data_IF_128096145793
#
_entry.id   IF_128096145793
#
_cell.length_a   1.000
_cell.length_b   1.000
_cell.length_c   1.000
_cell.angle_alpha   90.00
_cell.angle_beta   90.00
_cell.angle_gamma   90.00
#
_symmetry.space_group_name_H-M   'P 1'
#
loop_
_entity.id
_entity.type
_entity.pdbx_description
1 polymer ?
#
# COMPACT_ATOMS: atom_id res chain seq x y z
N UNK A 1 38.36 4.62 4.82
CA UNK A 1 38.13 3.11 5.25
C UNK A 1 39.39 2.08 5.64
N UNK A 2 39.26 2.30 6.54
CA UNK A 2 40.41 1.34 7.17
C UNK A 2 39.99 0.17 7.86
N UNK A 3 40.66 -1.05 6.93
CA UNK A 3 40.24 -2.70 7.30
C UNK A 3 41.48 -3.02 8.26
N UNK A 4 40.92 -3.50 9.28
CA UNK A 4 41.88 -4.26 10.51
C UNK A 4 41.63 -6.08 10.66
N UNK A 5 42.75 -6.56 10.28
CA UNK A 5 42.63 -8.03 10.69
C UNK A 5 43.27 -8.65 11.56
N UNK A 6 42.46 -8.99 12.70
CA UNK A 6 43.07 -9.94 13.72
C UNK A 6 41.99 -11.13 14.23
N UNK A 7 43.25 -11.55 15.01
CA UNK A 7 42.73 -12.94 15.92
C UNK A 7 42.21 -12.48 17.15
N UNK A 8 41.11 -12.81 17.21
CA UNK A 8 39.95 -12.83 18.57
C UNK A 8 40.22 -13.69 19.28
N UNK A 9 40.78 -14.00 20.56
CA UNK A 9 40.70 -15.31 21.14
C UNK A 9 40.31 -15.08 22.37
N UNK A 10 39.27 -15.84 22.70
CA UNK A 10 37.66 -15.75 23.48
C UNK A 10 37.91 -17.32 24.56
N UNK A 11 38.55 -17.20 25.65
CA UNK A 11 38.84 -19.00 26.27
C UNK A 11 39.37 -19.43 25.11
N UNK A 12 39.07 -20.79 25.04
CA UNK A 12 39.44 -21.68 23.97
C UNK A 12 39.07 -21.41 22.39
N UNK A 13 38.15 -20.49 22.29
CA UNK A 13 38.47 -20.52 20.83
C UNK A 13 38.98 -19.20 20.78
N UNK A 14 39.46 -19.45 18.90
CA UNK A 14 40.08 -18.42 18.10
C UNK A 14 39.24 -17.95 17.23
N UNK A 15 38.76 -16.81 16.58
CA UNK A 15 38.01 -16.21 16.00
C UNK A 15 39.09 -15.14 14.78
N UNK A 16 39.12 -15.37 13.76
CA UNK A 16 39.48 -14.32 12.33
C UNK A 16 38.19 -13.24 12.50
N UNK A 17 39.31 -12.01 13.20
CA UNK A 17 38.11 -11.05 12.55
C UNK A 17 38.20 -10.04 11.91
N UNK A 18 37.69 -9.41 10.52
CA UNK A 18 38.35 -8.64 10.36
C UNK A 18 37.09 -7.16 10.46
N UNK A 19 37.68 -6.15 10.83
CA UNK A 19 36.91 -4.99 11.32
C UNK A 19 37.16 -3.76 10.32
N UNK A 20 35.92 -3.63 9.63
CA UNK A 20 35.69 -2.28 8.40
C UNK A 20 35.29 -0.96 9.25
N UNK A 21 36.15 0.42 9.26
CA UNK A 21 35.80 1.37 10.38
C UNK A 21 35.70 1.98 8.81
N UNK A 22 34.39 2.24 8.74
CA UNK A 22 33.43 3.48 8.05
C UNK A 22 33.79 4.69 8.15
N UNK A 23 33.68 4.96 9.46
CA UNK A 23 33.74 6.40 10.10
C UNK A 23 33.87 6.50 11.39
N UNK A 24 35.17 6.92 12.25
CA UNK A 24 35.24 7.37 13.39
C UNK A 24 34.74 8.60 13.66
N UNK A 25 34.21 8.76 15.42
CA UNK A 25 33.13 10.20 15.30
C UNK A 25 33.81 10.24 17.09
N UNK A 26 33.88 10.98 17.77
CA UNK A 26 33.99 11.36 19.69
C UNK A 26 32.96 10.97 20.35
N UNK A 27 33.44 10.50 20.78
CA UNK A 27 32.10 10.44 21.78
C UNK A 27 31.16 11.32 22.26
N UNK A 28 31.71 12.39 22.58
CA UNK A 28 31.39 13.84 22.84
C UNK A 28 30.06 14.07 21.56
N UNK A 29 30.79 13.88 20.37
CA UNK A 29 29.96 14.59 19.17
C UNK A 29 29.07 13.53 18.63
N UNK A 30 29.32 12.53 19.31
CA UNK A 30 28.33 11.29 19.09
C UNK A 30 26.96 11.33 19.83
N UNK A 31 27.15 11.79 20.70
CA UNK A 31 26.81 11.94 22.65
C UNK A 31 25.73 13.59 21.78
N UNK A 32 25.99 14.48 21.72
CA UNK A 32 26.04 15.73 20.81
C UNK A 32 24.55 15.33 19.82
N UNK A 33 24.94 14.45 18.84
CA UNK A 33 24.14 14.19 18.18
C UNK A 33 23.30 13.08 18.26
N UNK A 34 23.06 12.85 19.18
CA UNK A 34 21.87 11.43 19.66
C UNK A 34 21.16 12.30 20.70
N UNK A 35 21.75 13.92 21.13
CA UNK A 35 20.59 14.12 22.04
C UNK A 35 20.14 15.42 21.50
N UNK A 36 20.41 15.62 20.14
CA UNK A 36 20.11 16.73 19.25
C UNK A 36 19.47 15.84 18.06
N UNK A 37 19.24 14.46 18.36
CA UNK A 37 18.14 14.33 17.64
C UNK A 37 17.17 13.68 18.64
N UNK A 38 16.16 15.02 18.29
CA UNK A 38 14.92 15.12 19.01
C UNK A 38 14.12 13.75 18.50
N UNK A 39 13.65 13.21 19.15
CA UNK A 39 12.89 12.26 18.92
C UNK A 39 11.86 12.69 18.35
N UNK A 40 12.00 12.55 16.88
CA UNK A 40 10.61 13.10 15.90
C UNK A 40 9.79 12.42 15.66
N UNK A 41 8.86 12.78 16.54
CA UNK A 41 7.47 12.40 16.39
C UNK A 41 7.05 12.49 15.20
N UNK A 42 7.17 11.32 14.79
CA UNK A 42 6.51 11.60 12.72
C UNK A 42 4.73 11.57 13.40
N UNK A 43 4.18 12.72 12.12
CA UNK A 43 2.79 13.12 12.55
C UNK A 43 2.07 11.92 11.71
N UNK A 44 1.03 11.59 12.71
CA UNK A 44 0.05 10.31 12.40
C UNK A 44 0.20 9.99 10.61
N UNK A 45 0.78 9.39 10.06
CA UNK A 45 0.70 9.41 8.55
C UNK A 45 -0.78 8.85 8.04
N UNK A 46 -1.42 9.04 6.78
CA UNK A 46 -2.71 9.06 6.09
C UNK A 46 -2.59 7.27 6.08
N UNK A 47 -3.66 6.92 6.24
CA UNK A 47 -4.15 5.19 6.05
C UNK A 47 -3.66 4.85 4.79
N UNK A 48 -3.06 3.84 4.70
CA UNK A 48 -2.28 3.20 3.06
C UNK A 48 -1.48 4.38 2.54
N UNK A 49 -0.49 5.09 3.35
CA UNK A 49 0.36 6.18 3.17
C UNK A 49 2.13 4.72 3.15
N UNK A 50 2.65 4.84 1.69
CA UNK A 50 3.26 4.28 0.76
C UNK A 50 4.77 4.90 1.17
N UNK A 51 4.37 5.91 0.88
CA UNK A 51 5.81 7.34 0.95
C UNK A 51 5.52 8.62 1.45
N UNK A 52 6.26 8.53 2.60
CA UNK A 52 6.35 10.38 2.95
C UNK A 52 7.09 11.19 2.65
N UNK A 53 7.02 11.95 1.73
CA UNK A 53 8.41 12.70 1.42
C UNK A 53 8.37 14.32 1.96
N UNK A 54 9.52 14.99 2.96
CA UNK A 54 9.12 16.12 3.24
C UNK A 54 10.86 16.77 2.45
N UNK A 55 10.40 17.87 2.13
CA UNK A 55 11.61 18.82 1.62
C UNK A 55 12.32 19.44 2.75
N UNK A 56 13.75 18.98 2.13
CA UNK A 56 14.87 19.75 3.25
C UNK A 56 14.99 21.35 3.47
N UNK A 57 14.53 21.95 2.10
CA UNK A 57 14.64 23.21 2.06
C UNK A 57 13.38 24.11 1.57
N UNK A 58 12.11 23.42 1.81
CA UNK A 58 10.81 23.98 1.75
C UNK A 58 10.41 23.29 2.86
N UNK A 59 9.48 24.11 3.52
CA UNK A 59 8.23 23.23 4.68
C UNK A 59 6.79 22.62 3.28
N UNK A 60 7.80 22.22 2.22
CA UNK A 60 6.57 21.26 1.75
C UNK A 60 6.53 20.30 1.99
N UNK A 61 5.48 19.36 2.32
CA UNK A 61 5.57 17.40 2.38
C UNK A 61 4.62 16.83 1.45
N UNK A 62 4.89 15.53 0.75
CA UNK A 62 4.15 15.00 -0.04
C UNK A 62 4.00 13.56 0.57
N UNK A 63 2.50 12.96 0.57
CA UNK A 63 2.17 11.25 0.91
C UNK A 63 1.69 11.33 -0.58
N UNK A 64 2.39 9.71 -0.82
CA UNK A 64 1.90 9.05 -1.61
C UNK A 64 0.70 7.92 -0.96
N UNK A 65 -0.52 7.91 -0.78
CA UNK A 65 -1.07 7.12 0.05
C UNK A 65 -1.80 6.14 -1.39
N UNK A 66 -1.82 5.22 -0.94
CA UNK A 66 -2.22 3.59 -1.96
C UNK A 66 -3.56 3.43 -0.91
N UNK A 67 -4.29 3.00 -1.74
CA UNK A 67 -5.89 1.97 -1.71
C UNK A 67 -5.64 0.54 -2.36
N UNK A 68 -6.43 -0.41 -2.27
CA UNK A 68 -5.67 -1.29 -2.73
C UNK A 68 -6.51 -1.44 -3.76
N UNK A 69 -7.38 -2.15 -4.38
CA UNK A 69 -8.01 -2.74 -5.29
C UNK A 69 -9.33 -3.16 -4.59
N UNK A 70 -10.43 -2.52 -4.80
CA UNK A 70 -11.85 -2.30 -4.12
C UNK A 70 -12.95 -1.61 -5.03
N UNK A 71 -14.33 -1.79 -4.76
CA UNK A 71 -15.85 -1.84 -5.19
C UNK A 71 -15.90 -0.38 -4.53
N UNK A 72 -15.74 0.70 -5.37
CA UNK A 72 -16.21 2.38 -4.88
C UNK A 72 -17.65 2.72 -5.38
N UNK A 73 -18.40 3.25 -4.35
CA UNK A 73 -19.23 3.94 -4.78
C UNK A 73 -19.31 5.36 -5.69
N UNK A 74 -19.75 5.53 -6.20
CA UNK A 74 -19.31 6.88 -6.92
C UNK A 74 -20.99 7.65 -7.50
N UNK A 75 -21.12 8.64 -7.08
CA UNK A 75 -22.38 9.90 -7.70
C UNK A 75 -21.71 10.31 -8.71
N UNK A 76 -22.26 9.99 -10.27
CA UNK A 76 -21.49 10.73 -11.13
C UNK A 76 -23.28 11.57 -11.86
N UNK A 77 -22.52 12.90 -12.60
CA UNK A 77 -23.93 14.12 -13.10
C UNK A 77 -23.05 13.23 -14.75
N UNK A 78 -24.16 13.08 -15.61
CA UNK A 78 -23.15 12.97 -17.02
C UNK A 78 -23.60 13.50 -17.46
N UNK A 79 -24.59 14.91 -17.23
CA UNK A 79 -25.23 16.18 -18.36
C UNK A 79 -24.61 17.37 -17.21
N UNK A 80 -24.23 18.47 -18.14
CA UNK A 80 -24.10 20.12 -18.31
C UNK A 80 -25.16 20.73 -17.35
N UNK A 81 -26.13 20.07 -18.00
CA UNK A 81 -27.98 20.82 -17.34
C UNK A 81 -27.95 20.34 -15.98
N UNK A 82 -28.54 21.09 -15.69
CA UNK A 82 -29.08 21.50 -13.82
C UNK A 82 -30.00 20.94 -13.21
N UNK A 83 -30.65 20.04 -14.33
CA UNK A 83 -31.97 18.76 -14.04
C UNK A 83 -31.36 17.65 -14.38
N UNK A 84 -30.31 17.00 -14.36
CA UNK A 84 -30.02 15.44 -14.65
C UNK A 84 -29.51 15.41 -13.56
N UNK A 85 -30.87 14.17 -12.83
CA UNK A 85 -30.67 13.56 -11.70
C UNK A 85 -28.69 12.68 -11.40
N UNK A 86 -28.15 12.96 -10.67
CA UNK A 86 -27.28 12.15 -10.33
C UNK A 86 -27.24 10.76 -10.47
N UNK A 87 -26.41 10.16 -10.86
CA UNK A 87 -26.51 8.28 -10.76
C UNK A 87 -25.49 7.94 -10.22
N UNK A 88 -25.73 6.87 -9.23
CA UNK A 88 -24.65 5.99 -8.32
C UNK A 88 -24.45 4.66 -9.12
N UNK A 89 -22.98 4.94 -9.42
CA UNK A 89 -22.39 3.61 -9.86
C UNK A 89 -21.62 2.94 -8.73
N UNK A 90 -21.35 1.40 -8.88
CA UNK A 90 -20.44 0.69 -8.04
C UNK A 90 -19.62 0.39 -8.51
N UNK A 91 -18.22 0.59 -8.92
CA UNK A 91 -17.20 0.54 -9.64
C UNK A 91 -16.10 -0.21 -8.97
N UNK A 92 -15.35 -1.81 -9.73
CA UNK A 92 -14.42 -2.22 -9.31
C UNK A 92 -13.45 -0.84 -10.05
N UNK A 93 -12.42 -0.96 -8.86
CA UNK A 93 -11.14 0.23 -9.32
C UNK A 93 -9.96 -1.17 -8.88
N UNK A 94 -8.67 -0.54 -9.61
CA UNK A 94 -7.64 -1.39 -9.52
C UNK A 94 -6.85 -0.31 -8.04
N UNK A 95 -5.78 -0.84 -8.07
CA UNK A 95 -4.82 0.20 -7.12
C UNK A 95 -5.11 1.83 -7.30
N UNK A 96 -5.82 2.68 -6.16
CA UNK A 96 -5.89 3.93 -6.26
C UNK A 96 -4.88 4.89 -5.75
N UNK A 97 -4.05 5.08 -6.04
CA UNK A 97 -2.80 6.17 -5.95
C UNK A 97 -2.74 7.39 -5.81
N UNK A 98 -3.16 8.15 -4.81
CA UNK A 98 -3.14 9.36 -4.39
C UNK A 98 -2.23 9.97 -3.99
N UNK A 99 -1.53 10.95 -4.78
CA UNK A 99 -0.36 11.96 -4.45
C UNK A 99 -0.69 13.47 -3.75
N UNK A 100 -0.36 13.72 -2.82
CA UNK A 100 -1.20 15.06 -1.86
C UNK A 100 0.04 15.49 -1.27
N UNK A 101 0.13 16.90 -1.91
CA UNK A 101 1.14 17.93 -1.69
C UNK A 101 0.18 18.73 0.04
N UNK A 102 1.56 18.77 0.65
CA UNK A 102 1.01 20.18 1.85
C UNK A 102 2.40 20.81 1.84
N UNK A 103 1.91 22.18 2.26
CA UNK A 103 3.15 23.07 2.98
C UNK A 103 2.39 23.38 3.98
N UNK A 104 3.41 23.09 5.08
CA UNK A 104 3.36 22.76 6.73
C UNK A 104 2.06 22.10 6.54
N UNK A 105 0.89 22.22 6.88
CA UNK A 105 -0.35 21.86 7.61
C UNK A 105 -1.20 22.23 6.34
N UNK A 106 -1.18 23.04 5.53
CA UNK A 106 -2.42 23.05 4.09
C UNK A 106 -2.00 22.40 3.55
N UNK A 107 -2.88 21.84 2.85
CA UNK A 107 -3.51 20.81 1.43
C UNK A 107 -3.26 22.06 0.08
N UNK A 108 -2.06 22.02 -0.47
CA UNK A 108 -2.39 22.64 -1.53
C UNK A 108 -2.29 21.84 -2.81
N UNK A 109 -2.29 20.06 -2.76
CA UNK A 109 -2.84 19.51 -4.21
C UNK A 109 -2.98 18.48 -3.73
N UNK A 110 -3.72 17.57 -4.91
CA UNK A 110 -4.19 16.49 -5.19
C UNK A 110 -4.03 15.46 -5.85
N UNK A 111 -3.48 14.28 -6.48
CA UNK A 111 -3.26 13.76 -7.78
C UNK A 111 -3.76 12.44 -7.76
N UNK A 112 -4.43 12.25 -8.74
CA UNK A 112 -4.81 10.86 -8.60
C UNK A 112 -4.72 9.59 -9.94
N UNK A 113 -4.02 8.32 -9.63
CA UNK A 113 -3.77 7.55 -10.27
C UNK A 113 -4.01 6.08 -9.97
N UNK A 114 -3.91 5.38 -11.47
CA UNK A 114 -4.37 3.84 -11.12
C UNK A 114 -2.57 3.16 -11.23
N UNK A 115 -2.55 1.97 -10.43
CA UNK A 115 -1.88 0.87 -11.45
C UNK A 115 -2.54 -0.37 -10.96
N UNK A 116 -2.88 -1.67 -11.71
CA UNK A 116 -2.52 -3.28 -11.96
C UNK A 116 -2.25 -3.43 -10.40
N UNK A 117 -1.02 -3.22 -10.25
CA UNK A 117 -0.48 -3.90 -9.01
C UNK A 117 0.34 -2.94 -7.55
N UNK A 118 0.26 -3.23 -6.60
CA UNK A 118 0.86 -2.45 -5.03
C UNK A 118 2.33 -1.76 -5.90
N UNK A 119 2.90 -1.21 -5.28
CA UNK A 119 3.76 0.06 -5.06
C UNK A 119 4.76 -0.52 -4.15
N UNK A 120 5.79 -0.74 -5.17
CA UNK A 120 7.03 -1.52 -4.55
C UNK A 120 8.27 -0.49 -4.53
N UNK A 121 7.83 1.04 -5.28
CA UNK A 121 8.85 1.77 -5.65
C UNK A 121 8.53 3.37 -6.21
N UNK A 122 9.35 3.51 -5.69
CA UNK A 122 9.43 5.55 -6.14
C UNK A 122 9.30 5.43 -7.84
N UNK A 123 10.10 4.35 -8.52
CA UNK A 123 10.28 4.22 -9.99
C UNK A 123 9.37 3.81 -10.38
N UNK A 124 8.16 3.04 -9.56
CA UNK A 124 6.71 2.46 -10.27
C UNK A 124 6.19 3.91 -11.12
N UNK A 125 5.81 2.77 -12.59
CA UNK A 125 4.65 3.23 -13.56
C UNK A 125 3.78 3.44 -12.69
N UNK A 126 3.15 4.77 -13.75
CA UNK A 126 1.70 4.93 -13.21
C UNK A 126 0.30 4.95 -13.63
N UNK A 127 -0.43 4.81 -14.23
CA UNK A 127 -1.36 4.96 -15.13
C UNK A 127 -2.36 6.17 -14.72
N UNK A 128 -3.02 6.59 -15.88
CA UNK A 128 -3.88 7.55 -16.01
C UNK A 128 -5.08 7.23 -15.12
N UNK A 129 -5.62 7.50 -14.13
CA UNK A 129 -6.79 8.08 -13.77
C UNK A 129 -7.37 8.11 -14.82
N UNK A 130 -8.78 7.31 -14.75
CA UNK A 130 -10.02 7.74 -15.73
C UNK A 130 -11.10 7.99 -15.04
N UNK A 131 -10.91 8.32 -13.23
CA UNK A 131 -12.20 9.19 -12.99
C UNK A 131 -12.32 10.46 -13.43
N UNK A 132 -13.53 10.94 -12.99
CA UNK A 132 -13.68 12.29 -13.58
C UNK A 132 -13.36 13.29 -12.34
N UNK A 133 -13.35 14.66 -12.80
CA UNK A 133 -12.73 15.60 -11.57
C UNK A 133 -11.53 15.64 -11.79
N UNK A 134 -10.65 15.02 -12.44
CA UNK A 134 -9.21 14.94 -12.78
C UNK A 134 -8.68 15.68 -14.06
N UNK A 135 -8.25 16.17 -13.96
CA UNK A 135 -7.18 16.31 -15.32
C UNK A 135 -6.37 15.44 -16.31
N UNK A 136 -5.65 15.60 -17.41
CA UNK A 136 -4.72 15.13 -17.85
C UNK A 136 -3.48 14.64 -17.16
N UNK A 137 -3.20 15.28 -16.22
CA UNK A 137 -1.79 15.10 -15.58
C UNK A 137 -2.28 14.37 -14.14
N UNK A 138 -3.05 14.01 -13.79
CA UNK A 138 -3.77 13.48 -13.17
C UNK A 138 -4.31 14.30 -11.52
N UNK A 139 -4.19 15.75 -11.97
CA UNK A 139 -4.69 16.45 -10.54
C UNK A 139 -6.17 16.79 -10.60
N UNK A 140 -6.27 16.80 -9.45
CA UNK A 140 -7.75 16.28 -8.78
C UNK A 140 -8.34 17.77 -8.37
N UNK A 141 -9.32 18.25 -9.70
CA UNK A 141 -10.00 19.79 -9.21
C UNK A 141 -10.88 20.00 -7.58
N UNK A 142 -10.03 20.33 -6.52
CA UNK A 142 -10.71 20.42 -5.22
C UNK A 142 -11.84 21.02 -5.13
N UNK A 143 -12.16 22.74 -6.08
CA UNK A 143 -13.21 23.32 -5.73
C UNK A 143 -13.07 24.10 -4.55
N UNK A 144 -14.17 23.72 -4.11
CA UNK A 144 -14.04 24.33 -2.40
C UNK A 144 -14.23 23.38 -1.28
N UNK A 145 -13.91 22.04 -1.74
CA UNK A 145 -13.91 20.63 -0.92
C UNK A 145 -12.69 21.75 0.60
N UNK A 146 -13.51 21.56 1.75
CA UNK A 146 -13.02 21.93 3.34
C UNK A 146 -12.62 20.62 3.70
N UNK A 147 -11.75 20.41 4.25
CA UNK A 147 -11.39 19.12 5.05
C UNK A 147 -10.87 19.34 6.39
N UNK A 148 -11.68 18.74 7.74
CA UNK A 148 -11.07 18.79 9.25
C UNK A 148 -10.49 17.69 9.78
N UNK A 149 -9.37 17.88 10.18
CA UNK A 149 -8.53 16.65 11.11
C UNK A 149 -7.79 17.40 12.53
N UNK A 150 -6.78 16.78 13.06
CA UNK A 150 -5.94 16.97 14.44
C UNK A 150 -4.97 17.27 13.69
N UNK A 151 -4.74 16.12 12.48
CA UNK A 151 -3.41 15.92 12.10
C UNK A 151 -3.79 16.37 11.07
N UNK A 152 -1.83 16.17 10.02
CA UNK A 152 -2.10 16.43 8.58
C UNK A 152 -2.42 15.00 8.02
N UNK A 153 -1.88 13.94 8.18
CA UNK A 153 -2.42 12.50 8.14
C UNK A 153 -3.63 12.53 8.01
N UNK A 154 -4.79 12.97 9.28
CA UNK A 154 -5.77 12.98 9.22
C UNK A 154 -6.76 13.62 8.06
N UNK A 155 -6.56 14.83 7.70
CA UNK A 155 -6.90 15.76 7.04
C UNK A 155 -6.79 15.17 5.35
N UNK A 156 -5.29 14.66 5.71
CA UNK A 156 -5.17 13.55 3.65
C UNK A 156 -6.27 12.56 3.66
N UNK A 157 -6.71 11.71 4.90
CA UNK A 157 -7.67 11.08 5.01
C UNK A 157 -9.23 11.36 4.85
N UNK A 158 -9.21 12.31 5.08
CA UNK A 158 -10.89 13.15 5.30
C UNK A 158 -10.64 13.94 3.83
N UNK A 159 -9.76 14.19 3.66
CA UNK A 159 -9.50 14.39 1.83
C UNK A 159 -9.37 13.57 0.57
N UNK A 160 -9.47 12.30 0.54
CA UNK A 160 -9.54 11.38 -0.49
C UNK A 160 -10.75 10.77 -0.11
N UNK A 161 -11.20 10.78 1.30
CA UNK A 161 -12.67 10.48 1.50
C UNK A 161 -14.01 11.62 1.11
N UNK A 162 -13.45 12.69 1.19
CA UNK A 162 -14.39 13.74 0.00
C UNK A 162 -14.07 13.61 -1.12
N UNK A 163 -13.07 13.59 -1.84
CA UNK A 163 -13.06 12.97 -3.37
C UNK A 163 -14.06 12.15 -3.94
N UNK A 164 -14.04 10.77 -2.79
CA UNK A 164 -14.59 10.04 -3.21
C UNK A 164 -16.30 9.99 -3.13
N UNK A 165 -16.65 10.72 -2.37
CA UNK A 165 -17.55 11.53 -1.73
C UNK A 165 -18.37 12.61 -2.70
N UNK A 166 -17.92 13.05 -3.65
CA UNK A 166 -17.72 14.49 -4.45
C UNK A 166 -18.54 13.96 -5.78
N UNK A 167 -19.52 14.62 -6.58
CA UNK A 167 -20.44 14.51 -7.56
C UNK A 167 -18.74 14.48 -8.56
N UNK A 168 -18.57 13.70 -9.05
CA UNK A 168 -17.97 13.34 -10.55
C UNK A 168 -19.03 14.20 -11.47
N UNK A 169 -18.71 14.71 -12.35
CA UNK A 169 -18.83 15.06 -13.54
C UNK A 169 -18.26 15.49 -15.06
N UNK A 170 -18.16 15.63 -16.07
CA UNK A 170 -17.84 15.51 -17.03
C UNK A 170 -16.39 16.46 -17.50
N UNK A 171 -16.76 17.80 -16.90
CA UNK A 171 -16.25 18.89 -17.31
C UNK A 171 -14.68 18.64 -17.24
N UNK A 172 -13.71 17.99 -16.31
CA UNK A 172 -12.47 17.68 -16.51
C UNK A 172 -12.01 16.53 -17.05
N UNK A 173 -12.84 15.31 -17.66
CA UNK A 173 -12.77 13.72 -17.82
C UNK A 173 -12.49 13.80 -19.24
N UNK A 174 -10.97 13.80 -19.22
CA UNK A 174 -10.95 13.53 -20.73
C UNK A 174 -9.82 12.22 -21.03
N UNK A 175 -9.42 11.39 -20.13
CA UNK A 175 -9.13 9.74 -20.19
C UNK A 175 -10.17 9.02 -20.59
N UNK A 176 -10.12 8.18 -21.75
CA UNK A 176 -11.13 7.17 -22.38
C UNK A 176 -11.57 6.45 -20.93
N UNK A 177 -13.00 6.33 -20.99
CA UNK A 177 -13.28 5.03 -19.94
C UNK A 177 -12.85 3.66 -20.48
N UNK A 178 -12.48 2.68 -19.26
CA UNK A 178 -12.08 1.48 -20.04
C UNK A 178 -13.19 0.90 -20.67
N UNK A 179 -14.09 0.93 -20.97
CA UNK A 179 -15.12 0.37 -21.49
C UNK A 179 -15.90 0.97 -21.77
N UNK A 180 -16.67 1.20 -23.50
CA UNK A 180 -17.16 1.88 -24.09
C UNK A 180 -18.71 1.88 -24.17
N UNK A 181 -19.24 1.08 -23.31
CA UNK A 181 -20.47 2.09 -22.64
C UNK A 181 -20.32 2.56 -21.22
N UNK A 182 -19.33 3.10 -21.65
CA UNK A 182 -19.21 4.32 -20.22
C UNK A 182 -19.20 3.76 -18.20
N UNK A 183 -19.49 4.44 -17.56
CA UNK A 183 -19.62 3.77 -16.41
C UNK A 183 -20.87 2.94 -16.09
N UNK A 184 -21.87 2.72 -17.31
CA UNK A 184 -23.08 1.91 -16.95
C UNK A 184 -22.54 0.80 -17.10
N UNK A 185 -21.68 0.60 -18.53
CA UNK A 185 -20.83 -0.64 -18.62
C UNK A 185 -19.87 -1.63 -18.10
N UNK A 186 -18.43 -0.12 -17.09
CA UNK A 186 -17.99 -0.51 -15.98
C UNK A 186 -18.63 -1.06 -14.67
N UNK A 187 -19.69 -0.69 -14.58
CA UNK A 187 -20.70 -0.94 -13.36
C UNK A 187 -20.98 -2.35 -13.32
N UNK A 188 -21.52 -2.67 -14.75
CA UNK A 188 -21.96 -4.15 -14.99
C UNK A 188 -21.18 -4.76 -15.18
N UNK A 189 -19.80 -4.59 -15.42
CA UNK A 189 -18.45 -5.52 -15.33
C UNK A 189 -17.97 -5.86 -13.73
N UNK A 190 -17.82 -4.56 -13.13
CA UNK A 190 -17.80 -4.69 -11.73
C UNK A 190 -18.31 -5.69 -10.93
N UNK A 191 -20.22 -5.64 -11.42
CA UNK A 191 -20.66 -6.59 -10.23
C UNK A 191 -20.24 -8.63 -10.86
N UNK A 192 -20.13 -8.21 -12.25
CA UNK A 192 -19.63 -10.02 -12.49
C UNK A 192 -18.23 -10.83 -12.44
N UNK A 193 -17.25 -9.37 -12.47
CA UNK A 193 -15.71 -9.79 -12.39
C UNK A 193 -15.04 -8.37 -11.97
N UNK A 194 -14.90 -8.40 -10.64
CA UNK A 194 -14.49 -7.37 -9.58
C UNK A 194 -12.88 -7.44 -9.86
N UNK A 195 -12.65 -8.62 -10.29
CA UNK A 195 -10.98 -8.24 -10.73
C UNK A 195 -10.53 -7.90 -11.80
N UNK A 196 -11.53 -7.81 -12.35
CA UNK A 196 -11.47 -7.36 -14.03
C UNK A 196 -10.61 -5.72 -14.50
N UNK A 197 -10.91 -5.09 -13.07
CA UNK A 197 -10.35 -3.84 -13.09
C UNK A 197 -8.81 -4.11 -13.21
N UNK A 198 -7.83 -5.18 -12.78
CA UNK A 198 -6.66 -5.39 -12.96
C UNK A 198 -5.88 -5.77 -13.65
N UNK A 199 -6.83 -6.44 -14.44
CA UNK A 199 -6.54 -6.79 -16.05
C UNK A 199 -6.50 -5.90 -17.29
N UNK A 200 -7.56 -4.70 -16.98
CA UNK A 200 -7.98 -3.75 -18.01
C UNK A 200 -6.68 -2.78 -18.57
N UNK A 201 -6.58 -2.80 -19.55
CA UNK A 201 -5.46 -2.19 -20.41
C UNK A 201 -5.80 -0.11 -20.34
N UNK A 202 -5.16 0.51 -19.31
CA UNK A 202 -5.40 1.83 -18.93
C UNK A 202 -4.11 2.72 -19.94
N UNK A 203 -4.16 3.87 -20.01
CA UNK A 203 -3.31 4.49 -20.63
C UNK A 203 -2.27 4.33 -19.77
N UNK A 204 -0.64 4.61 -20.29
CA UNK A 204 0.11 4.78 -19.69
C UNK A 204 0.77 6.34 -19.38
N UNK A 205 0.41 6.70 -17.63
CA UNK A 205 0.90 8.02 -17.62
C UNK A 205 2.17 8.11 -17.67
N UNK A 206 3.18 9.32 -18.53
CA UNK A 206 4.40 9.68 -18.61
C UNK A 206 5.25 9.85 -18.03
N UNK A 207 5.02 10.04 -16.84
CA UNK A 207 5.48 10.20 -15.44
C UNK A 207 5.63 9.18 -14.57
N UNK A 208 6.73 8.64 -14.14
CA UNK A 208 6.98 8.00 -13.03
C UNK A 208 6.47 8.04 -11.68
N UNK A 209 6.49 7.69 -10.61
CA UNK A 209 5.56 8.35 -9.12
C UNK A 209 6.82 9.28 -8.52
N UNK A 210 7.98 8.64 -8.80
CA UNK A 210 9.41 9.50 -8.49
C UNK A 210 9.57 11.34 -8.81
N UNK A 211 8.96 11.04 -10.46
CA UNK A 211 9.10 12.69 -10.90
C UNK A 211 7.80 13.19 -10.28
N UNK A 212 6.55 12.69 -10.51
CA UNK A 212 5.42 13.09 -9.69
C UNK A 212 5.40 13.86 -8.45
N UNK A 213 6.24 12.84 -7.51
CA UNK A 213 6.80 13.51 -6.18
C UNK A 213 7.90 14.64 -6.24
N UNK A 214 8.64 14.32 -6.83
CA UNK A 214 9.45 15.22 -7.04
C UNK A 214 8.95 16.59 -7.56
N UNK A 215 8.28 16.99 -8.41
CA UNK A 215 7.41 17.99 -8.84
C UNK A 215 6.92 18.39 -7.73
N UNK A 216 6.11 17.44 -6.98
CA UNK A 216 5.07 18.31 -5.96
C UNK A 216 5.54 18.92 -4.91
N UNK A 217 6.90 18.13 -4.51
CA UNK A 217 7.64 18.47 -3.48
C UNK A 217 8.90 19.26 -3.71
N UNK A 218 8.81 19.95 -5.19
CA UNK A 218 10.03 21.08 -5.24
C UNK A 218 10.83 20.78 -4.98
N UNK A 219 11.45 19.72 -5.41
CA UNK A 219 12.72 18.86 -5.35
C UNK A 219 13.32 18.47 -6.94
N UNK A 220 14.53 18.21 -6.64
CA UNK A 220 15.33 18.01 -8.05
C UNK A 220 14.83 16.11 -7.70
N UNK A 221 14.72 15.57 -8.86
CA UNK A 221 14.68 13.62 -9.02
C UNK A 221 15.84 13.24 -8.12
N UNK A 222 16.78 13.67 -8.39
CA UNK A 222 18.15 13.17 -7.86
C UNK A 222 18.38 13.12 -6.09
N UNK A 223 17.52 13.59 -5.56
CA UNK A 223 17.65 14.53 -4.58
C UNK A 223 16.28 13.32 -3.76
N UNK A 224 15.56 12.67 -3.59
CA UNK A 224 15.17 11.64 -3.95
C UNK A 224 15.32 10.53 -3.67
N UNK A 225 15.63 9.44 -2.38
CA UNK A 225 16.05 8.38 -1.92
C UNK A 225 16.30 7.54 -3.16
N UNK A 226 17.17 6.63 -3.93
CA UNK A 226 17.28 5.49 -4.95
C UNK A 226 16.66 4.54 -4.46
N UNK A 227 15.66 3.96 -5.02
CA UNK A 227 14.96 2.73 -4.59
C UNK A 227 16.35 1.65 -4.04
N UNK A 228 16.33 0.94 -3.09
CA UNK A 228 16.41 0.27 -2.37
C UNK A 228 16.27 -0.87 -3.21
N UNK A 229 17.04 -2.01 -3.68
CA UNK A 229 16.39 -3.01 -4.13
C UNK A 229 15.83 -4.10 -3.09
N UNK A 230 14.49 -4.26 -2.77
CA UNK A 230 14.00 -5.01 -1.81
C UNK A 230 14.51 -6.38 -2.57
N UNK A 231 15.18 -6.96 -1.22
CA UNK A 231 15.89 -8.60 -1.00
C UNK A 231 14.55 -9.24 -1.51
N UNK A 232 14.50 -9.84 -2.39
CA UNK A 232 14.06 -10.99 -3.01
C UNK A 232 13.58 -11.63 -1.71
N UNK A 233 12.67 -11.91 -1.69
CA UNK A 233 12.01 -13.11 0.01
C UNK A 233 12.54 -14.36 -0.53
N UNK A 234 13.21 -14.67 0.20
CA UNK A 234 13.95 -16.22 0.12
C UNK A 234 12.22 -17.19 -0.39
N UNK A 235 12.28 -17.87 -1.63
CA UNK A 235 11.03 -18.29 -2.15
C UNK A 235 11.14 -19.42 -0.81
N UNK A 236 9.61 -19.49 -0.47
CA UNK A 236 9.35 -20.44 0.54
C UNK A 236 10.20 -21.64 0.83
N UNK A 237 10.41 -21.66 2.54
CA UNK A 237 11.06 -22.95 2.06
C UNK A 237 9.81 -24.33 2.22
N UNK A 238 10.68 -25.18 1.74
CA UNK A 238 9.47 -26.37 1.93
C UNK A 238 9.07 -26.77 3.34
N UNK A 239 8.34 -26.41 3.91
CA UNK A 239 7.83 -27.39 5.05
C UNK A 239 7.81 -28.76 4.46
N UNK A 240 9.23 -29.60 4.39
CA UNK A 240 9.15 -30.63 4.87
C UNK A 240 8.34 -31.57 5.90
N UNK A 241 7.12 -32.23 6.02
CA UNK A 241 6.46 -33.07 7.21
C UNK A 241 7.42 -33.98 7.17
N UNK A 242 7.41 -34.33 8.05
CA UNK A 242 8.36 -35.83 8.23
C UNK A 242 7.12 -36.74 8.02
N UNK A 243 7.42 -37.48 7.68
CA UNK A 243 6.88 -38.97 7.26
C UNK A 243 6.67 -39.50 8.57
N UNK A 244 5.47 -40.56 8.86
CA UNK A 244 5.34 -41.07 9.93
C UNK A 244 5.74 -42.14 10.06
N UNK A 245 6.66 -42.37 11.17
CA UNK A 245 7.33 -43.78 11.55
C UNK A 245 6.57 -44.75 11.33
N UNK A 246 6.95 -45.62 10.08
CA UNK A 246 6.42 -47.02 10.57
C UNK A 246 6.77 -47.91 11.39
N UNK A 247 5.66 -48.87 12.06
CA UNK A 247 5.27 -49.51 13.24
C UNK A 247 7.00 -49.90 13.63
N UNK A 248 6.28 -50.16 14.94
CA UNK A 248 7.15 -50.75 16.27
C UNK A 248 6.10 -51.97 16.53
N UNK A 249 6.42 -53.24 17.01
CA UNK A 249 5.40 -53.99 17.12
C UNK A 249 4.54 -53.90 18.17
N UNK A 250 2.94 -54.68 16.95
CA UNK A 250 2.08 -55.21 18.25
C UNK A 250 2.06 -55.97 19.61
N UNK A 251 1.80 -55.21 20.54
CA UNK A 251 1.41 -55.76 22.00
C UNK A 251 0.06 -56.81 21.59
N UNK A 252 0.29 -57.81 21.51
CA UNK A 252 -0.37 -59.06 21.65
C UNK A 252 -0.60 -58.66 23.12
N UNK A 253 -2.14 -57.95 23.58
CA UNK A 253 -3.15 -58.57 24.76
C UNK A 253 -3.69 -59.81 24.17
N UNK A 254 -3.18 -60.51 25.24
CA UNK A 254 -3.53 -62.23 25.16
C UNK A 254 -5.05 -61.93 25.85
N UNK A 255 -6.05 -62.84 25.27
CA UNK A 255 -7.26 -63.15 25.38
C UNK A 255 -7.35 -64.55 25.99
N UNK A 256 -8.20 -64.19 27.08
CA UNK A 256 -9.11 -65.17 28.42
C UNK A 256 -10.02 -64.48 28.68
N UNK A 257 -11.54 -65.11 28.99
CA UNK A 257 -12.42 -64.78 29.21
C UNK A 257 -13.32 -64.96 29.87
N UNK A 258 -14.27 -63.63 30.05
CA UNK A 258 -15.13 -64.02 31.01
C UNK A 258 -16.80 -64.67 30.85
N UNK A 259 -17.06 -65.62 31.06
CA UNK A 259 -18.57 -66.22 31.08
C UNK A 259 -19.87 -64.99 31.55
N UNK A 260 -20.55 -64.67 30.30
CA UNK A 260 -22.02 -65.25 30.31
C UNK A 260 -23.07 -64.33 31.26
N UNK A 261 -23.38 -63.06 30.84
CA UNK A 261 -24.67 -62.80 31.50
C UNK A 261 -25.58 -61.98 30.05
N UNK A 262 -26.57 -62.47 29.88
CA UNK A 262 -27.26 -62.24 28.55
C UNK A 262 -28.05 -61.37 28.92
N UNK A 263 -29.28 -60.64 28.51
CA UNK A 263 -30.06 -59.83 28.61
C UNK A 263 -30.82 -58.74 27.04
N UNK A 264 -31.29 -59.07 26.49
CA UNK A 264 -32.76 -58.47 25.78
C UNK A 264 -32.19 -57.56 24.87
N UNK A 265 -32.72 -57.60 23.72
CA UNK A 265 -33.34 -56.73 22.88
C UNK A 265 -34.39 -55.69 23.47
N UNK A 266 -34.59 -54.54 22.91
CA UNK A 266 -35.07 -53.99 21.99
C UNK A 266 -34.99 -52.29 21.84
N UNK A 267 -35.45 -52.26 20.37
CA UNK A 267 -35.92 -51.00 19.95
C UNK A 267 -36.88 -49.87 20.32
N UNK A 268 -36.79 -48.83 20.26
CA UNK A 268 -38.07 -48.14 19.89
C UNK A 268 -37.77 -46.85 19.29
N UNK A 269 -38.14 -46.46 18.08
CA UNK A 269 -38.60 -45.41 17.48
C UNK A 269 -39.77 -44.03 18.15
N UNK A 270 -39.71 -42.99 18.37
CA UNK A 270 -40.71 -41.78 17.61
C UNK A 270 -39.46 -40.71 18.63
#
# INVERSE_FOLDING_TARGET
>A
MQSRTFLRIEGDLVSLVTEVIDREVTLPDLLTELTTAQVATTPRLPTGCRFWIRSGTTDRSVFVVEQPPSRRTIEYHASRRHDSEPTTYRLAVPYVVFVVSTIGDQIEGLSTYFRTQPIASLDATLLCSTLPNTSDDGVVCLGSVRVAGRSVGERVDALIGAFWASRFNQDLRRHPLPFSGGFRAWASRSRRDPLAALSLQYDPYWRTLRQVVAQMAGLAITDLPAGTPIPEEPAESEVVTPEPVADGPALVVDLTPDPDVGGETDAIAS
#
